data_IF_739479520813
#
_entry.id   IF_739479520813
#
_cell.length_a   1.000
_cell.length_b   1.000
_cell.length_c   1.000
_cell.angle_alpha   90.00
_cell.angle_beta   90.00
_cell.angle_gamma   90.00
#
_symmetry.space_group_name_H-M   'P 1'
#
loop_
_entity.id
_entity.type
_entity.pdbx_description
1 polymer ?
#
# COMPACT_ATOMS: atom_id res chain seq x y z
N UNK A 1 10.48 11.03 12.11
CA UNK A 1 9.16 11.62 11.59
C UNK A 1 7.96 10.80 12.14
N UNK A 2 6.91 11.35 11.98
CA UNK A 2 5.66 10.64 12.35
C UNK A 2 5.29 9.78 11.17
N UNK A 3 5.74 10.12 9.73
CA UNK A 3 5.49 9.32 8.42
C UNK A 3 6.12 8.36 8.53
N UNK A 4 5.98 7.20 7.36
CA UNK A 4 6.43 5.75 7.13
C UNK A 4 5.85 5.17 6.07
N UNK A 5 6.58 3.98 5.40
CA UNK A 5 6.06 3.89 3.87
C UNK A 5 5.58 2.23 4.22
N UNK A 6 4.68 1.67 3.69
CA UNK A 6 4.15 0.58 3.46
C UNK A 6 4.26 0.37 1.74
N UNK A 7 4.80 -0.81 1.84
CA UNK A 7 5.29 -1.43 0.58
C UNK A 7 5.10 -2.86 0.25
N UNK A 8 3.95 -3.12 -0.89
CA UNK A 8 3.32 -4.54 -1.65
C UNK A 8 3.59 -4.71 -2.58
N UNK A 9 4.29 -6.02 -2.94
CA UNK A 9 4.82 -6.52 -4.29
C UNK A 9 3.52 -7.08 -4.90
N UNK A 10 2.91 -6.75 -6.12
CA UNK A 10 2.77 -7.36 -7.31
C UNK A 10 3.18 -8.44 -8.09
N UNK A 11 2.33 -8.70 -9.13
CA UNK A 11 3.09 -9.47 -9.61
C UNK A 11 3.97 -8.79 -11.20
N UNK A 12 3.47 -7.65 -11.33
CA UNK A 12 4.46 -6.92 -12.68
C UNK A 12 4.38 -5.51 -11.39
N UNK A 13 4.47 -4.90 -10.78
CA UNK A 13 4.32 -3.54 -9.76
C UNK A 13 5.05 -3.61 -8.04
N UNK A 14 5.21 -2.37 -8.25
CA UNK A 14 5.41 -2.43 -6.37
C UNK A 14 4.26 -1.31 -6.15
N UNK A 15 3.58 -1.33 -5.42
CA UNK A 15 2.85 -0.13 -4.66
C UNK A 15 3.54 0.30 -3.63
N UNK A 16 3.88 1.83 -3.70
CA UNK A 16 4.59 2.44 -2.40
C UNK A 16 3.49 3.28 -1.98
N UNK A 17 3.00 2.95 -0.53
CA UNK A 17 2.01 3.97 -0.05
C UNK A 17 3.21 4.36 1.22
N UNK A 18 2.74 5.92 0.95
CA UNK A 18 3.52 7.09 2.07
C UNK A 18 2.60 7.14 2.77
N UNK A 19 2.54 7.17 4.17
CA UNK A 19 1.75 7.78 4.98
C UNK A 19 2.41 9.33 5.89
N UNK A 20 1.59 10.11 6.88
CA UNK A 20 2.05 11.00 7.54
C UNK A 20 0.48 11.27 8.29
N UNK A 21 1.16 11.59 9.64
CA UNK A 21 0.04 11.96 10.73
C UNK A 21 -0.70 12.81 9.98
N UNK A 22 -2.04 13.00 10.20
CA UNK A 22 -2.64 12.08 10.79
C UNK A 22 -3.09 10.56 10.61
N UNK A 23 -2.73 10.12 9.66
CA UNK A 23 -2.99 8.61 8.62
C UNK A 23 -2.09 8.10 9.44
N UNK A 24 -2.81 6.50 10.19
CA UNK A 24 -2.56 5.78 11.36
C UNK A 24 -1.75 4.79 9.97
N UNK A 25 -0.73 3.91 10.40
CA UNK A 25 0.09 3.13 9.96
C UNK A 25 -1.12 2.01 9.25
N UNK A 26 -2.18 1.46 10.27
CA UNK A 26 -3.20 0.88 9.73
C UNK A 26 -3.92 1.04 8.54
N UNK A 27 -4.06 2.29 8.81
CA UNK A 27 -5.09 2.95 7.45
C UNK A 27 -4.21 2.59 6.11
N UNK A 28 -2.97 3.27 5.89
CA UNK A 28 -2.23 3.33 5.15
C UNK A 28 -2.17 1.74 4.37
N UNK A 29 -1.68 0.76 5.06
CA UNK A 29 -1.42 -0.53 5.24
C UNK A 29 -3.08 -1.01 4.27
N UNK A 30 -4.26 -0.99 4.73
CA UNK A 30 -5.37 -1.21 5.15
C UNK A 30 -5.54 -0.95 3.13
N UNK A 31 -5.30 0.43 3.06
CA UNK A 31 -5.20 1.36 1.05
C UNK A 31 -4.56 0.26 0.47
N UNK A 32 -2.99 0.22 0.63
CA UNK A 32 -1.76 -0.41 0.12
C UNK A 32 -2.06 -1.88 -0.85
N UNK A 33 -2.41 -2.40 0.69
CA UNK A 33 -3.11 -3.97 0.54
C UNK A 33 -4.23 -4.12 -0.50
N UNK A 34 -5.58 -3.52 -0.26
CA UNK A 34 -6.49 -3.72 -0.54
C UNK A 34 -6.20 -3.04 -2.59
N UNK A 35 -5.52 -2.61 -2.61
CA UNK A 35 -4.80 -1.73 -4.34
C UNK A 35 -4.23 -2.79 -5.00
N UNK A 36 -3.04 -3.75 -3.89
CA UNK A 36 -1.95 -4.92 -4.34
C UNK A 36 -3.21 -5.98 -4.87
N UNK A 37 -4.15 -6.20 -4.19
CA UNK A 37 -5.16 -7.31 -4.20
C UNK A 37 -6.13 -6.99 -5.42
N UNK A 38 -6.37 -5.85 -5.59
CA UNK A 38 -7.11 -5.69 -6.97
C UNK A 38 -6.36 -5.60 -8.17
N UNK A 39 -4.94 -4.93 -8.09
CA UNK A 39 -3.90 -5.70 -8.97
C UNK A 39 -3.63 -7.08 -9.23
N UNK A 40 -3.63 -7.86 -8.92
CA UNK A 40 -2.93 -9.24 -8.68
C UNK A 40 -4.48 -9.92 -9.26
N UNK A 41 -5.71 -9.97 -8.78
CA UNK A 41 -6.64 -9.93 -9.69
C UNK A 41 -7.26 -9.85 -11.35
N UNK A 42 -6.77 -8.54 -11.23
CA UNK A 42 -6.77 -8.37 -13.15
C UNK A 42 -5.61 -9.03 -13.43
N UNK A 43 -4.86 -9.72 -12.67
CA UNK A 43 -3.61 -10.42 -13.82
C UNK A 43 -2.23 -9.52 -13.81
N UNK A 44 -2.15 -8.13 -13.14
CA UNK A 44 -0.83 -7.42 -13.34
C UNK A 44 0.28 -7.78 -12.08
#
# INVERSE_FOLDING_TARGET
GSGGVTIKKTSLAIIIGIYEEPMTPGQCNMVVERLGDYLLEQGF
#
